data_IF_774412676290
#
_entry.id   IF_774412676290
#
_cell.length_a   1.000
_cell.length_b   1.000
_cell.length_c   1.000
_cell.angle_alpha   90.00
_cell.angle_beta   90.00
_cell.angle_gamma   90.00
#
_symmetry.space_group_name_H-M   'P 1'
#
loop_
_entity.id
_entity.type
_entity.pdbx_description
1 polymer ?
#
# COMPACT_ATOMS: atom_id res chain seq x y z
N UNK A 1 -1.45 -7.99 5.99
CA UNK A 1 -0.14 -7.96 6.18
C UNK A 1 0.58 -9.19 5.73
N UNK A 2 -0.11 -10.56 5.26
CA UNK A 2 0.48 -11.90 4.93
C UNK A 2 0.49 -11.67 3.51
N UNK A 3 -0.28 -11.01 2.88
CA UNK A 3 -0.32 -10.49 1.57
C UNK A 3 0.21 -10.01 0.60
N UNK A 4 1.60 -9.24 1.56
CA UNK A 4 2.73 -8.69 0.90
C UNK A 4 3.95 -9.50 1.27
N UNK A 5 4.23 -10.64 1.75
CA UNK A 5 5.55 -11.78 2.23
C UNK A 5 6.23 -11.23 1.42
N UNK A 6 5.98 -10.55 0.16
CA UNK A 6 7.42 -10.19 -1.12
C UNK A 6 8.44 -9.55 -0.89
N UNK A 7 8.33 -8.71 0.18
CA UNK A 7 9.02 -7.67 1.22
C UNK A 7 9.37 -8.17 2.36
N UNK A 8 8.65 -8.48 2.81
CA UNK A 8 9.02 -8.64 4.46
C UNK A 8 8.24 -10.47 4.53
N UNK A 9 9.06 -11.54 5.45
CA UNK A 9 8.53 -12.39 5.63
C UNK A 9 7.99 -12.24 7.10
N UNK A 10 6.94 -13.09 7.28
CA UNK A 10 6.35 -13.64 8.76
C UNK A 10 6.65 -15.36 8.80
N UNK A 11 6.92 -15.56 10.41
CA UNK A 11 6.78 -16.48 10.94
C UNK A 11 4.75 -16.93 11.21
N UNK A 12 4.77 -18.32 11.93
CA UNK A 12 3.56 -18.33 12.10
C UNK A 12 2.79 -19.78 10.99
N UNK A 13 1.78 -20.02 11.74
CA UNK A 13 1.41 -21.26 11.01
C UNK A 13 0.93 -20.66 9.50
N UNK A 14 1.11 -21.31 8.50
CA UNK A 14 0.84 -20.82 7.20
C UNK A 14 1.12 -19.45 6.70
N UNK A 15 1.57 -18.48 7.47
CA UNK A 15 1.12 -16.82 6.77
C UNK A 15 1.54 -16.62 5.61
N UNK A 16 2.74 -17.33 5.05
CA UNK A 16 3.32 -16.93 3.31
C UNK A 16 2.86 -18.25 2.22
N UNK A 17 1.88 -18.65 2.85
CA UNK A 17 1.36 -19.67 1.92
C UNK A 17 0.48 -19.68 1.40
N UNK A 18 -0.28 -18.65 1.19
CA UNK A 18 -1.70 -18.22 0.62
C UNK A 18 -2.90 -18.57 1.33
N UNK A 19 -3.05 -19.40 2.87
CA UNK A 19 -3.40 -19.10 3.87
C UNK A 19 -4.41 -18.02 4.84
N UNK A 20 -5.56 -18.02 4.30
CA UNK A 20 -6.20 -16.94 4.88
C UNK A 20 -6.64 -17.28 6.18
N UNK A 21 -6.33 -16.62 7.68
CA UNK A 21 -6.83 -17.42 8.71
C UNK A 21 -7.47 -16.65 8.97
N UNK A 22 -9.01 -16.85 9.23
CA UNK A 22 -10.79 -16.41 9.23
C UNK A 22 -10.75 -15.34 10.68
N UNK A 23 -10.06 -15.57 11.96
CA UNK A 23 -9.84 -15.07 12.69
C UNK A 23 -9.21 -13.53 12.63
N UNK A 24 -7.78 -13.62 11.69
CA UNK A 24 -7.27 -12.22 11.23
C UNK A 24 -7.80 -11.10 9.90
N UNK A 25 -8.66 -12.25 9.16
CA UNK A 25 -9.04 -11.78 8.22
C UNK A 25 -10.32 -10.80 8.62
N UNK A 26 -11.33 -10.96 9.82
CA UNK A 26 -12.16 -11.02 10.27
C UNK A 26 -12.06 -10.01 11.44
N UNK A 27 -11.13 -9.25 12.08
CA UNK A 27 -10.38 -8.74 12.90
C UNK A 27 -9.80 -7.80 12.10
N UNK A 28 -9.37 -7.66 10.71
CA UNK A 28 -9.04 -6.74 9.79
C UNK A 28 -10.12 -5.99 9.11
N UNK A 29 -11.48 -6.63 8.87
CA UNK A 29 -12.53 -6.26 8.77
C UNK A 29 -13.25 -5.47 9.71
N UNK A 30 -13.60 -6.01 10.86
CA UNK A 30 -14.24 -5.61 11.92
C UNK A 30 -13.51 -4.19 12.63
N UNK A 31 -12.16 -3.76 12.74
CA UNK A 31 -11.52 -3.10 12.91
C UNK A 31 -11.05 -1.82 12.14
N UNK A 32 -11.54 -2.04 10.55
CA UNK A 32 -11.69 -1.10 10.30
C UNK A 32 -12.52 -0.02 10.55
N UNK A 33 -14.12 -0.53 10.96
CA UNK A 33 -14.94 0.44 11.75
C UNK A 33 -15.09 0.26 12.84
N UNK A 34 -15.15 -0.74 13.60
CA UNK A 34 -15.06 -0.15 15.37
C UNK A 34 -14.15 1.16 15.78
N UNK A 35 -13.09 0.97 15.24
CA UNK A 35 -11.70 2.03 16.16
C UNK A 35 -12.52 3.32 15.07
N UNK A 36 -13.13 3.76 14.01
CA UNK A 36 -13.20 5.08 13.05
C UNK A 36 -14.29 5.29 13.48
N UNK A 37 -15.52 4.51 13.13
CA UNK A 37 -16.90 4.69 12.95
C UNK A 37 -17.28 5.71 13.93
N UNK A 38 -17.37 5.45 15.67
CA UNK A 38 -18.08 6.31 16.38
C UNK A 38 -17.44 7.68 16.60
N UNK A 39 -16.22 7.43 16.47
CA UNK A 39 -15.65 9.35 16.81
C UNK A 39 -15.54 9.72 15.73
N UNK A 40 -15.85 9.85 14.25
CA UNK A 40 -16.36 10.05 12.87
C UNK A 40 -17.62 10.92 12.95
N UNK A 41 -18.91 10.07 13.49
CA UNK A 41 -19.66 10.35 13.80
C UNK A 41 -20.46 11.22 15.05
N UNK A 42 -19.00 11.75 15.77
CA UNK A 42 -19.45 12.35 16.86
C UNK A 42 -18.87 13.92 16.57
N UNK A 43 -17.34 13.84 15.59
CA UNK A 43 -17.47 14.42 14.90
C UNK A 43 -18.42 15.49 13.80
N UNK A 44 -18.99 14.70 13.12
CA UNK A 44 -20.11 14.97 12.42
C UNK A 44 -20.44 15.99 12.76
N UNK A 45 -21.73 15.12 14.03
CA UNK A 45 -22.35 16.18 14.56
C UNK A 45 -22.51 17.24 15.24
N UNK A 46 -21.00 17.24 15.90
CA UNK A 46 -20.42 18.33 16.87
C UNK A 46 -20.50 19.46 15.52
N UNK A 47 -19.95 19.15 14.71
CA UNK A 47 -18.99 19.83 13.04
C UNK A 47 -20.67 20.99 12.98
N UNK A 48 -21.66 19.56 12.39
CA UNK A 48 -23.10 20.66 11.94
C UNK A 48 -23.70 21.41 12.84
N UNK A 49 -23.31 20.94 14.29
CA UNK A 49 -24.07 21.52 15.60
C UNK A 49 -23.20 23.00 15.64
N UNK A 50 -21.98 23.07 15.82
CA UNK A 50 -21.47 24.29 16.05
C UNK A 50 -20.86 25.08 14.80
N UNK A 51 -20.72 24.73 13.35
CA UNK A 51 -20.55 25.07 12.37
C UNK A 51 -19.47 24.74 11.83
N UNK A 52 -18.38 24.13 12.58
CA UNK A 52 -16.77 24.26 12.50
C UNK A 52 -16.79 22.84 11.29
N UNK A 53 -17.04 22.94 10.06
CA UNK A 53 -16.75 21.77 9.18
C UNK A 53 -15.57 21.40 8.68
N UNK A 54 -14.29 22.08 9.51
CA UNK A 54 -13.02 22.04 9.16
C UNK A 54 -12.71 21.01 9.40
N UNK A 55 -12.91 20.54 11.24
CA UNK A 55 -12.85 19.23 11.82
C UNK A 55 -13.41 18.17 10.96
N UNK A 56 -14.59 18.46 10.34
CA UNK A 56 -15.40 17.28 9.96
C UNK A 56 -14.99 16.92 9.02
N UNK A 57 -14.12 18.11 7.91
CA UNK A 57 -13.55 17.78 6.41
C UNK A 57 -11.98 17.41 6.89
N UNK A 58 -11.57 17.32 7.93
CA UNK A 58 -10.13 16.29 8.10
C UNK A 58 -10.96 14.92 8.59
N UNK A 59 -11.54 14.86 9.25
CA UNK A 59 -12.24 13.77 9.57
C UNK A 59 -13.06 13.02 8.72
N UNK A 60 -13.30 13.23 7.15
CA UNK A 60 -13.63 12.54 5.87
C UNK A 60 -12.49 11.95 5.28
N UNK A 61 -11.31 12.99 5.51
CA UNK A 61 -9.52 12.36 4.61
C UNK A 61 -9.10 10.90 5.23
N UNK A 62 -9.44 11.22 7.00
CA UNK A 62 -9.34 10.08 7.50
C UNK A 62 -9.88 8.91 7.58
N UNK A 63 -10.93 8.72 7.40
CA UNK A 63 -11.95 7.88 7.17
C UNK A 63 -11.33 7.13 5.76
N UNK A 64 -11.56 7.80 4.68
CA UNK A 64 -11.05 7.88 3.19
C UNK A 64 -10.04 6.95 3.25
N UNK A 65 -8.68 7.47 3.70
CA UNK A 65 -7.71 6.80 4.51
C UNK A 65 -7.41 5.81 5.26
N UNK A 66 -8.26 5.58 5.79
CA UNK A 66 -8.94 4.19 6.16
C UNK A 66 -9.34 3.31 5.24
N UNK A 67 -10.80 3.38 5.04
CA UNK A 67 -11.49 2.74 4.40
C UNK A 67 -11.20 2.48 2.73
N UNK A 68 -10.42 3.25 1.92
CA UNK A 68 -10.24 2.84 0.78
C UNK A 68 -9.63 1.36 0.58
N UNK A 69 -8.45 1.20 1.76
CA UNK A 69 -7.44 -0.48 2.01
C UNK A 69 -8.66 -1.11 2.51
N UNK A 70 -9.75 -1.05 3.34
CA UNK A 70 -11.00 -1.75 3.05
C UNK A 70 -11.67 -2.27 2.08
N UNK A 71 -12.34 -1.25 1.01
CA UNK A 71 -12.58 -1.79 -0.40
C UNK A 71 -11.62 -2.31 -0.94
N UNK A 72 -10.21 -1.71 -1.40
CA UNK A 72 -9.18 -3.13 -1.79
C UNK A 72 -8.92 -4.06 -1.27
N UNK A 73 -9.00 -4.57 -0.39
CA UNK A 73 -8.86 -5.26 0.34
C UNK A 73 -10.12 -6.46 0.47
N UNK A 74 -11.53 -6.26 0.42
CA UNK A 74 -12.26 -7.19 0.88
C UNK A 74 -13.46 -7.23 -0.51
N UNK A 75 -13.38 -5.58 -1.42
CA UNK A 75 -14.75 -5.62 -2.66
C UNK A 75 -15.48 -4.82 -1.87
N UNK A 76 -16.76 -4.76 -2.07
CA UNK A 76 -18.32 -4.13 -2.01
C UNK A 76 -17.94 -3.84 -0.15
N UNK A 77 -18.37 -2.71 0.42
CA UNK A 77 -18.35 -2.34 1.81
C UNK A 77 -19.66 -1.09 2.22
N UNK A 78 -20.20 -1.23 3.21
CA UNK A 78 -20.95 -0.35 3.39
C UNK A 78 -20.42 1.05 3.61
N UNK A 79 -20.09 2.20 2.93
CA UNK A 79 -19.46 3.30 2.75
C UNK A 79 -20.22 4.89 2.88
N UNK A 80 -21.53 4.74 2.06
CA UNK A 80 -22.11 5.85 1.94
C UNK A 80 -23.34 5.85 2.74
N UNK A 81 -23.78 4.61 3.48
CA UNK A 81 -25.05 4.50 4.36
C UNK A 81 -24.25 4.23 5.62
N UNK A 82 -22.73 4.14 5.81
CA UNK A 82 -22.41 4.02 7.30
C UNK A 82 -22.39 5.08 8.13
N UNK A 83 -22.96 4.00 9.45
CA UNK A 83 -23.05 4.94 10.49
C UNK A 83 -24.54 5.41 10.92
N UNK A 84 -25.78 5.27 9.67
CA UNK A 84 -26.72 5.61 9.99
C UNK A 84 -27.82 4.49 11.19
N UNK A 85 -28.60 5.21 11.57
CA UNK A 85 -29.01 4.60 12.55
C UNK A 85 -30.03 3.53 12.13
N UNK A 86 -29.22 2.31 11.52
CA UNK A 86 -30.19 0.99 10.91
C UNK A 86 -29.49 -0.58 11.26
N UNK A 87 -29.98 -1.39 11.53
CA UNK A 87 -29.64 -2.48 11.94
C UNK A 87 -29.05 -3.59 11.12
N UNK A 88 -29.35 -3.13 9.41
CA UNK A 88 -28.79 -3.49 8.08
C UNK A 88 -28.22 -2.32 7.74
N UNK A 89 -26.88 -2.47 7.11
CA UNK A 89 -26.77 -1.27 6.44
C UNK A 89 -25.94 -1.61 4.80
N UNK A 90 -26.56 -1.27 3.93
CA UNK A 90 -26.38 -1.86 2.57
C UNK A 90 -24.80 -1.62 2.47
N UNK A 91 -24.81 -2.40 1.41
CA UNK A 91 -23.46 -2.52 0.57
C UNK A 91 -23.53 -1.65 -0.60
N UNK A 92 -22.25 -0.55 -0.57
CA UNK A 92 -22.07 0.08 -2.02
C UNK A 92 -21.17 -0.79 -2.93
N UNK A 93 -21.17 -0.91 -4.26
CA UNK A 93 -20.32 -1.37 -5.26
C UNK A 93 -19.15 -0.56 -4.88
N UNK A 94 -18.23 -1.25 -5.20
CA UNK A 94 -16.38 -0.76 -5.35
C UNK A 94 -17.04 0.69 -6.24
N UNK A 95 -17.61 1.08 -7.82
CA UNK A 95 -17.70 1.37 -8.14
C UNK A 95 -18.15 3.29 -7.46
N UNK A 96 -19.47 2.78 -6.85
CA UNK A 96 -20.13 4.06 -6.24
C UNK A 96 -19.10 4.33 -4.94
N UNK A 97 -18.69 3.76 -3.97
CA UNK A 97 -17.70 3.63 -3.30
C UNK A 97 -16.80 4.48 -3.42
N UNK A 98 -16.15 4.44 -4.69
CA UNK A 98 -14.82 5.47 -5.24
C UNK A 98 -15.57 6.16 -5.35
N UNK A 99 -16.63 6.38 -6.13
CA UNK A 99 -17.36 8.04 -6.61
C UNK A 99 -17.52 8.60 -5.21
N UNK A 100 -18.09 8.16 -4.43
CA UNK A 100 -18.41 8.54 -2.79
C UNK A 100 -17.07 9.17 -2.27
N UNK A 101 -15.93 8.53 -1.95
CA UNK A 101 -14.83 8.84 -1.87
C UNK A 101 -14.50 10.26 -2.48
N UNK A 102 -14.56 10.12 -3.72
CA UNK A 102 -14.22 11.37 -3.86
C UNK A 102 -14.72 12.50 -4.05
N UNK A 103 -16.06 12.49 -4.08
CA UNK A 103 -16.97 13.45 -3.52
C UNK A 103 -16.75 14.44 -2.12
N UNK A 104 -16.51 12.99 -1.48
CA UNK A 104 -16.53 13.62 0.14
C UNK A 104 -14.69 14.38 -0.15
N UNK A 105 -13.95 13.74 -0.64
CA UNK A 105 -12.58 14.22 -0.90
C UNK A 105 -12.51 15.51 -1.62
N UNK A 106 -13.38 15.98 -2.47
CA UNK A 106 -13.50 17.01 -3.23
C UNK A 106 -14.06 18.09 -2.16
N UNK A 107 -15.30 17.63 -1.67
CA UNK A 107 -16.16 18.30 -0.53
C UNK A 107 -14.51 18.98 0.72
N UNK A 108 -14.03 17.97 0.92
CA UNK A 108 -13.09 18.21 2.54
C UNK A 108 -12.01 18.94 1.95
N UNK A 109 -11.52 18.70 0.47
CA UNK A 109 -10.53 19.63 0.20
C UNK A 109 -10.58 20.96 0.02
N UNK A 110 -12.29 21.96 -0.59
CA UNK A 110 -12.48 23.08 -0.43
C UNK A 110 -12.63 23.65 0.74
N UNK A 111 -13.24 22.75 1.53
CA UNK A 111 -13.11 23.09 3.17
C UNK A 111 -12.04 23.67 3.47
N UNK A 112 -10.92 23.00 3.21
CA UNK A 112 -9.70 22.63 4.04
C UNK A 112 -8.61 24.01 3.19
N UNK A 113 -9.16 24.09 1.75
CA UNK A 113 -8.36 25.15 1.14
C UNK A 113 -8.87 26.68 1.42
N UNK A 114 -9.78 27.12 1.38
CA UNK A 114 -10.46 28.29 2.51
C UNK A 114 -10.22 28.32 4.05
N UNK A 115 -9.69 27.40 4.70
CA UNK A 115 -8.54 27.23 6.24
C UNK A 115 -7.11 27.77 5.82
N UNK A 116 -6.53 27.42 4.62
CA UNK A 116 -4.87 27.31 3.78
C UNK A 116 -5.59 28.80 3.79
N UNK A 117 -5.75 29.11 2.89
CA UNK A 117 -6.03 31.08 2.78
C UNK A 117 -5.77 31.86 3.57
N UNK A 118 -6.63 31.50 4.53
CA UNK A 118 -6.33 32.49 6.05
C UNK A 118 -5.31 32.06 6.95
N UNK A 119 -4.61 31.35 6.53
CA UNK A 119 -3.00 30.66 7.21
C UNK A 119 -3.36 29.88 8.90
N UNK A 120 -4.96 29.16 8.56
CA UNK A 120 -5.30 28.92 9.97
C UNK A 120 -4.51 27.00 10.23
N UNK A 121 -4.39 27.01 11.43
CA UNK A 121 -4.42 25.41 11.44
C UNK A 121 -5.49 24.68 12.38
N UNK A 122 -5.45 23.59 12.22
CA UNK A 122 -6.77 22.64 12.45
C UNK A 122 -6.10 21.89 13.62
N UNK A 123 -6.74 21.39 15.20
CA UNK A 123 -6.74 20.25 15.95
C UNK A 123 -5.06 20.30 16.14
N UNK A 124 -3.80 21.27 16.26
CA UNK A 124 -2.98 21.42 16.19
C UNK A 124 -2.85 20.47 17.45
N UNK A 125 -3.03 20.77 18.63
CA UNK A 125 -2.63 19.65 19.82
C UNK A 125 -2.91 18.07 20.00
N UNK A 126 -4.05 17.89 19.03
CA UNK A 126 -4.11 16.21 18.16
C UNK A 126 -3.98 15.66 17.27
N UNK A 127 -3.23 16.57 16.30
CA UNK A 127 -3.16 16.09 14.98
C UNK A 127 -1.28 15.47 15.32
N UNK A 128 -1.03 14.61 15.46
CA UNK A 128 0.05 13.35 15.40
C UNK A 128 0.93 13.44 14.01
N UNK A 129 0.32 13.66 12.59
CA UNK A 129 0.66 13.49 11.78
C UNK A 129 1.26 14.50 11.23
N UNK A 130 0.97 16.15 11.08
CA UNK A 130 1.10 16.90 10.52
C UNK A 130 1.53 18.36 11.59
N UNK A 131 0.73 17.74 13.00
CA UNK A 131 0.56 19.07 13.72
C UNK A 131 -0.23 20.31 13.57
N UNK A 132 -1.28 20.00 12.60
CA UNK A 132 -2.45 20.70 12.27
C UNK A 132 -2.09 21.68 11.03
N UNK A 133 -1.10 21.29 10.52
CA UNK A 133 -1.00 21.91 9.36
C UNK A 133 -1.73 21.97 7.93
N UNK A 134 -2.35 22.73 8.04
CA UNK A 134 -3.96 22.46 6.98
C UNK A 134 -3.21 22.69 5.39
N UNK A 135 -2.07 22.89 5.20
CA UNK A 135 -1.42 22.93 3.68
C UNK A 135 -0.71 21.70 3.60
N UNK A 136 -0.31 20.97 4.36
CA UNK A 136 -0.31 19.72 4.00
C UNK A 136 -1.18 18.67 4.44
N UNK A 137 -2.22 18.79 4.92
CA UNK A 137 -3.72 18.39 4.79
C UNK A 137 -4.14 18.21 3.37
N UNK A 138 -4.28 19.55 2.59
CA UNK A 138 -4.74 19.51 1.61
C UNK A 138 -3.87 18.58 0.56
N UNK A 139 -2.69 19.07 0.09
CA UNK A 139 -1.71 17.90 -0.26
C UNK A 139 -1.62 16.83 -0.08
N UNK A 140 -1.78 16.12 1.15
CA UNK A 140 -2.48 14.99 1.32
C UNK A 140 -3.58 14.40 0.76
N UNK A 141 -4.76 15.18 0.71
CA UNK A 141 -6.00 14.95 0.04
C UNK A 141 -5.87 14.36 -1.45
N UNK A 142 -5.22 15.73 -1.66
CA UNK A 142 -4.70 15.94 -3.33
C UNK A 142 -4.24 14.44 -3.84
N UNK A 143 -3.34 14.34 -2.63
CA UNK A 143 -2.53 13.18 -3.50
C UNK A 143 -2.92 11.73 -3.05
N UNK A 144 -3.98 11.96 -1.66
CA UNK A 144 -4.61 10.40 -1.88
C UNK A 144 -5.54 10.57 -3.32
N UNK A 145 -6.32 11.46 -3.16
CA UNK A 145 -7.23 11.74 -4.53
C UNK A 145 -6.36 11.22 -5.91
N UNK A 146 -5.32 11.51 -6.31
CA UNK A 146 -4.59 11.41 -7.67
C UNK A 146 -4.57 9.96 -7.11
N UNK A 147 -4.06 8.59 -5.68
CA UNK A 147 -4.24 7.41 -5.83
C UNK A 147 -4.65 6.61 -6.13
N UNK A 148 -6.11 7.04 -5.76
CA UNK A 148 -7.71 6.48 -5.67
C UNK A 148 -8.07 6.69 -7.38
N UNK A 149 -7.35 7.98 -7.78
CA UNK A 149 -7.98 8.37 -8.97
C UNK A 149 -7.17 6.69 -10.03
N UNK A 150 -5.67 7.02 -10.14
CA UNK A 150 -4.45 5.90 -10.21
C UNK A 150 -5.25 4.38 -10.30
N UNK A 151 -5.80 4.32 -9.57
CA UNK A 151 -6.59 2.89 -8.85
C UNK A 151 -7.51 2.30 -9.69
N UNK A 152 -8.45 3.33 -10.02
CA UNK A 152 -9.36 3.14 -11.35
C UNK A 152 -9.24 2.75 -12.50
N UNK A 153 -7.89 3.14 -12.93
CA UNK A 153 -7.31 3.86 -14.16
C UNK A 153 -7.71 2.82 -14.98
N UNK A 154 -7.96 1.67 -15.30
CA UNK A 154 -8.27 0.19 -16.34
C UNK A 154 -9.22 0.18 -16.13
N UNK A 155 -10.51 0.13 -15.08
CA UNK A 155 -12.08 0.36 -15.01
C UNK A 155 -12.90 1.31 -15.50
N UNK A 156 -12.19 2.40 -15.09
CA UNK A 156 -12.63 3.86 -15.18
C UNK A 156 -11.97 4.89 -15.81
N UNK A 157 -11.94 4.90 -16.93
CA UNK A 157 -10.20 5.93 -17.49
C UNK A 157 -10.94 7.56 -17.68
N UNK A 158 -12.10 7.03 -17.72
CA UNK A 158 -12.76 9.00 -17.91
C UNK A 158 -12.65 9.29 -16.17
N UNK A 159 -13.95 8.31 -15.23
CA UNK A 159 -13.59 9.21 -14.23
C UNK A 159 -11.99 9.38 -13.51
N UNK A 160 -10.85 8.41 -13.80
CA UNK A 160 -9.09 8.53 -13.26
C UNK A 160 -9.04 9.74 -13.96
N UNK A 161 -8.79 9.96 -15.29
CA UNK A 161 -8.45 11.16 -16.13
C UNK A 161 -8.91 12.56 -15.52
N UNK A 162 -10.11 12.99 -15.03
CA UNK A 162 -11.22 13.61 -13.75
C UNK A 162 -10.09 14.26 -12.75
N UNK A 163 -10.27 12.89 -12.25
CA UNK A 163 -10.03 12.74 -10.80
C UNK A 163 -8.45 13.10 -10.23
N UNK A 164 -7.58 12.58 -11.79
CA UNK A 164 -6.42 13.16 -11.47
C UNK A 164 -5.60 14.60 -12.05
N UNK A 165 -6.53 15.44 -12.66
CA UNK A 165 -6.50 16.41 -13.32
C UNK A 165 -6.76 17.57 -12.20
N UNK A 166 -7.92 16.92 -11.58
CA UNK A 166 -8.38 18.09 -10.56
C UNK A 166 -7.32 17.99 -9.25
N UNK A 167 -6.54 16.67 -8.79
CA UNK A 167 -5.64 16.99 -7.62
C UNK A 167 -4.55 17.52 -8.54
N UNK A 168 -4.07 17.25 -10.04
CA UNK A 168 -3.09 18.17 -10.30
C UNK A 168 -2.89 19.68 -10.36
N UNK A 169 -4.12 19.96 -10.59
CA UNK A 169 -4.40 21.63 -11.44
C UNK A 169 -5.02 22.09 -10.01
N UNK A 170 -5.03 21.83 -9.10
CA UNK A 170 -5.45 22.41 -7.55
C UNK A 170 -4.25 23.28 -6.96
N UNK A 171 -4.73 24.75 -7.07
CA UNK A 171 -3.68 25.77 -6.36
C UNK A 171 -2.93 25.39 -5.05
N UNK A 172 -2.99 24.14 -4.12
CA UNK A 172 -1.94 23.98 -3.22
C UNK A 172 -1.25 22.84 -3.62
N UNK A 173 -1.67 21.85 -4.73
CA UNK A 173 -1.16 21.06 -5.45
C UNK A 173 -1.00 19.62 -5.03
N UNK A 174 0.18 18.57 -4.91
CA UNK A 174 0.11 17.59 -4.02
C UNK A 174 1.66 17.88 -3.69
N UNK A 175 1.79 16.48 -3.29
CA UNK A 175 2.76 16.26 -1.65
C UNK A 175 3.86 16.21 -2.95
N UNK A 176 4.97 16.77 -3.16
CA UNK A 176 6.30 17.18 -3.86
C UNK A 176 7.49 16.84 -2.87
N UNK A 177 7.66 16.81 -1.27
CA UNK A 177 9.11 16.51 -1.32
C UNK A 177 8.62 15.64 0.50
N UNK A 178 10.38 15.45 0.77
CA UNK A 178 10.16 14.67 1.87
C UNK A 178 9.49 15.15 3.18
N UNK A 179 9.36 16.71 2.97
CA UNK A 179 8.76 17.46 3.95
C UNK A 179 6.86 17.35 4.24
N UNK A 180 6.43 16.82 3.21
CA UNK A 180 5.23 16.73 2.59
C UNK A 180 4.85 15.03 3.14
N UNK A 181 5.42 14.41 3.40
CA UNK A 181 5.41 12.74 4.03
C UNK A 181 4.34 12.78 5.06
N UNK A 182 2.71 11.86 4.90
CA UNK A 182 1.86 11.89 5.75
C UNK A 182 2.66 10.46 6.76
N UNK A 183 3.05 10.85 7.91
CA UNK A 183 3.42 10.12 8.76
C UNK A 183 3.36 10.01 9.88
N UNK A 184 2.55 9.02 10.81
CA UNK A 184 2.77 9.08 12.31
C UNK A 184 3.76 8.67 13.00
N UNK A 185 3.69 9.55 14.14
CA UNK A 185 4.31 9.44 15.10
C UNK A 185 4.51 9.20 16.54
N UNK A 186 4.85 9.22 17.42
CA UNK A 186 4.78 10.12 19.12
C UNK A 186 4.71 11.67 18.89
N UNK A 187 3.48 11.45 19.68
CA UNK A 187 2.72 13.32 19.85
C UNK A 187 1.69 13.30 19.91
N UNK A 188 0.85 14.38 20.42
CA UNK A 188 -0.42 14.60 20.87
C UNK A 188 -1.12 13.06 21.82
N UNK A 189 -0.14 13.18 23.33
CA UNK A 189 -0.35 12.53 24.37
C UNK A 189 -0.48 10.68 23.32
N UNK A 190 -0.08 10.33 22.58
CA UNK A 190 -0.25 9.18 21.77
C UNK A 190 1.47 8.43 22.21
N UNK A 191 1.43 6.95 22.52
CA UNK A 191 2.55 6.44 22.74
C UNK A 191 2.25 5.87 21.37
N UNK A 192 3.44 5.85 20.87
CA UNK A 192 4.00 5.25 19.59
C UNK A 192 4.89 4.17 19.42
N UNK A 193 4.57 3.07 19.14
CA UNK A 193 5.85 1.96 18.52
C UNK A 193 5.13 1.40 17.42
N UNK A 194 6.31 1.37 16.43
CA UNK A 194 6.62 0.83 15.03
C UNK A 194 6.01 -0.41 15.21
N UNK A 195 5.18 -1.19 14.81
CA UNK A 195 4.40 -2.92 15.27
C UNK A 195 5.87 -3.94 14.42
N UNK A 196 6.30 -3.43 13.01
CA UNK A 196 7.05 -4.15 12.14
C UNK A 196 8.14 -4.32 13.08
N UNK A 197 9.04 -3.20 13.74
CA UNK A 197 10.25 -3.15 14.90
C UNK A 197 9.87 -4.83 15.85
N UNK A 198 8.62 -4.62 16.90
CA UNK A 198 8.09 -5.17 17.62
C UNK A 198 8.29 -6.85 17.09
N UNK A 199 7.49 -7.00 15.98
CA UNK A 199 7.05 -8.63 15.43
C UNK A 199 8.83 -9.16 14.74
N UNK A 200 9.34 -7.59 14.39
CA UNK A 200 11.49 -8.28 13.86
C UNK A 200 11.93 -8.88 15.16
N UNK A 201 12.15 -7.81 16.24
CA UNK A 201 12.72 -7.99 17.29
C UNK A 201 12.39 -8.90 18.36
N UNK A 202 11.09 -8.75 18.84
CA UNK A 202 10.17 -9.69 20.08
C UNK A 202 9.82 -10.74 19.51
N UNK A 203 9.20 -11.31 18.51
CA UNK A 203 9.03 -12.18 18.00
C UNK A 203 9.34 -13.01 16.74
N UNK A 204 10.89 -12.31 16.63
CA UNK A 204 11.83 -12.56 15.57
C UNK A 204 10.64 -13.31 14.52
N UNK A 205 9.80 -12.69 13.62
CA UNK A 205 8.96 -13.28 12.67
C UNK A 205 9.03 -12.14 11.59
N UNK A 206 9.60 -10.74 11.50
CA UNK A 206 9.86 -10.10 9.80
C UNK A 206 11.22 -10.01 9.55
N UNK A 207 11.50 -10.37 8.54
CA UNK A 207 12.62 -10.72 7.51
C UNK A 207 12.46 -10.09 6.17
N UNK A 208 14.13 -9.93 5.81
CA UNK A 208 13.59 -10.10 4.17
C UNK A 208 13.43 -10.83 2.89
N UNK A 209 11.81 -10.25 2.62
CA UNK A 209 11.40 -11.08 1.43
C UNK A 209 12.49 -11.36 0.46
N UNK A 210 12.16 -12.88 -0.47
CA UNK A 210 12.82 -12.84 -1.79
C UNK A 210 13.11 -12.29 -2.64
N UNK A 211 11.89 -11.57 -3.12
CA UNK A 211 11.88 -10.70 -4.22
C UNK A 211 12.44 -9.41 -4.11
N UNK A 212 12.16 -8.62 -2.62
CA UNK A 212 13.06 -7.31 -2.67
C UNK A 212 14.79 -7.95 -2.19
N UNK A 213 14.56 -9.02 -2.40
CA UNK A 213 16.26 -9.58 -2.47
C UNK A 213 16.90 -9.27 -4.01
N UNK A 214 16.00 -9.84 -4.82
CA UNK A 214 16.33 -10.03 -6.01
C UNK A 214 16.33 -8.85 -6.26
N UNK A 215 15.40 -7.47 -6.53
CA UNK A 215 15.54 -6.45 -6.46
C UNK A 215 16.90 -5.58 -6.24
N UNK A 216 16.75 -5.37 -4.98
CA UNK A 216 17.67 -4.33 -4.07
C UNK A 216 19.11 -5.16 -4.64
N UNK A 217 19.65 -6.17 -4.39
CA UNK A 217 20.82 -6.89 -4.79
C UNK A 217 21.14 -6.26 -6.15
N UNK A 218 20.35 -7.08 -7.15
CA UNK A 218 20.71 -6.91 -8.60
C UNK A 218 20.77 -5.49 -9.00
N UNK A 219 19.89 -4.55 -8.38
CA UNK A 219 20.14 -3.33 -9.05
C UNK A 219 21.22 -2.38 -8.35
N UNK A 220 22.15 -3.31 -7.17
CA UNK A 220 22.94 -2.65 -6.52
C UNK A 220 22.32 -1.44 -5.78
N UNK A 221 20.63 -1.18 -5.39
CA UNK A 221 19.99 -0.19 -4.94
C UNK A 221 20.61 0.65 -3.79
N UNK A 222 20.79 1.59 -3.38
CA UNK A 222 21.41 2.69 -2.92
C UNK A 222 20.46 2.16 -1.77
N UNK A 223 19.34 2.19 -1.31
CA UNK A 223 18.15 1.92 -0.10
C UNK A 223 18.28 0.84 0.15
N UNK A 224 19.32 -0.32 0.01
CA UNK A 224 19.58 -1.45 0.65
C UNK A 224 19.34 -1.54 1.94
N UNK A 225 20.83 -0.73 2.58
CA UNK A 225 21.08 -0.81 3.96
C UNK A 225 20.12 0.22 4.73
N UNK A 226 19.22 0.88 4.22
CA UNK A 226 18.01 1.86 4.83
C UNK A 226 16.98 0.95 4.91
N UNK A 227 16.35 0.04 4.41
CA UNK A 227 15.76 -1.07 4.71
C UNK A 227 15.89 -2.02 5.30
N UNK A 228 17.12 -2.66 4.93
CA UNK A 228 17.50 -3.87 5.87
C UNK A 228 18.88 -4.18 6.55
N UNK A 229 18.63 -4.53 7.85
CA UNK A 229 20.29 -4.69 8.54
C UNK A 229 20.71 -5.99 7.50
N UNK A 230 22.31 -6.30 7.91
CA UNK A 230 23.30 -6.99 7.58
C UNK A 230 22.63 -8.49 8.29
N UNK A 231 22.88 -9.55 7.62
CA UNK A 231 22.52 -10.96 7.97
C UNK A 231 23.52 -11.21 8.94
N UNK A 232 23.50 -12.08 10.16
CA UNK A 232 24.95 -12.39 10.88
C UNK A 232 24.55 -14.40 10.38
N UNK A 233 23.89 -14.50 9.01
CA UNK A 233 24.17 -16.75 8.79
C UNK A 233 25.57 -16.51 8.20
N UNK A 234 25.87 -17.33 8.39
CA UNK A 234 27.25 -17.66 7.51
C UNK A 234 26.77 -18.46 6.04
N UNK A 235 25.68 -18.18 5.47
CA UNK A 235 25.14 -18.95 3.86
C UNK A 235 24.71 -17.44 3.68
N UNK A 236 25.33 -16.31 4.02
CA UNK A 236 24.52 -14.73 3.26
C UNK A 236 25.38 -14.48 2.29
N UNK A 237 24.37 -14.10 1.68
CA UNK A 237 25.01 -13.35 0.18
C UNK A 237 25.58 -11.83 0.52
N UNK A 238 26.87 -12.28 -0.72
CA UNK A 238 28.18 -10.50 -0.18
C UNK A 238 26.96 -9.56 -1.27
N UNK A 239 26.96 -8.08 -0.63
CA UNK A 239 26.75 -7.52 -1.17
C UNK A 239 27.39 -6.19 -1.91
N UNK A 240 27.04 -5.56 -2.74
CA UNK A 240 28.07 -4.14 -3.56
C UNK A 240 28.44 -3.11 -2.44
N UNK A 241 27.84 -3.25 -0.81
CA UNK A 241 28.34 -2.36 -0.45
C UNK A 241 29.01 -2.98 0.86
N UNK A 242 29.53 -4.12 0.90
CA UNK A 242 30.25 -5.55 2.01
C UNK A 242 29.63 -6.20 2.49
N UNK A 243 28.18 -6.30 2.89
CA UNK A 243 27.79 -6.36 3.80
C UNK A 243 27.70 -7.76 3.23
N UNK A 244 26.54 -8.45 3.83
CA UNK A 244 25.86 -9.55 3.65
C UNK A 244 24.64 -9.79 4.02
N UNK A 245 23.45 -10.11 3.08
CA UNK A 245 22.24 -10.00 3.18
C UNK A 245 21.77 -11.62 3.06
N UNK A 246 20.55 -11.96 3.57
CA UNK A 246 19.99 -13.26 3.06
C UNK A 246 18.54 -13.35 2.97
N UNK A 247 17.59 -13.52 2.94
CA UNK A 247 16.46 -13.17 2.80
C UNK A 247 14.98 -14.20 2.59
N UNK A 248 14.33 -14.61 2.99
CA UNK A 248 13.57 -15.88 3.57
C UNK A 248 12.49 -16.00 2.15
N UNK A 249 12.26 -16.88 1.45
CA UNK A 249 11.68 -17.53 0.66
C UNK A 249 9.75 -17.28 0.88
N UNK A 250 9.45 -16.75 -0.12
CA UNK A 250 7.72 -16.97 0.20
C UNK A 250 7.15 -18.35 -0.24
N UNK A 251 6.48 -18.32 0.76
CA UNK A 251 5.48 -19.12 0.99
C UNK A 251 6.31 -20.88 1.29
N UNK A 252 7.21 -20.54 2.59
CA UNK A 252 8.32 -21.53 2.90
C UNK A 252 7.49 -22.58 4.01
N UNK A 253 8.10 -23.69 3.59
CA UNK A 253 7.73 -24.95 4.17
C UNK A 253 7.83 -25.09 5.64
N UNK A 254 9.14 -24.11 6.05
CA UNK A 254 9.92 -24.48 7.29
C UNK A 254 9.45 -23.32 7.86
N UNK A 255 8.82 -22.97 8.96
CA UNK A 255 8.10 -22.00 9.31
C UNK A 255 8.75 -21.95 10.97
N UNK A 256 9.27 -22.22 11.35
CA UNK A 256 10.03 -22.42 12.67
C UNK A 256 10.72 -21.24 12.41
N UNK A 257 10.46 -19.58 13.27
CA UNK A 257 11.07 -18.82 13.59
C UNK A 257 12.79 -18.68 13.46
N UNK A 258 12.80 -19.71 14.45
CA UNK A 258 14.63 -20.05 14.87
C UNK A 258 15.46 -20.13 13.59
N UNK A 259 15.48 -20.67 12.48
CA UNK A 259 15.68 -21.08 11.32
C UNK A 259 16.15 -19.91 10.63
N UNK A 260 15.39 -18.69 11.08
CA UNK A 260 15.58 -17.69 10.08
C UNK A 260 16.37 -16.51 11.20
N UNK A 261 16.22 -16.62 12.44
CA UNK A 261 16.88 -15.58 13.39
C UNK A 261 17.95 -14.98 12.77
N UNK A 262 18.84 -15.10 12.09
CA UNK A 262 20.19 -14.86 11.61
C UNK A 262 20.11 -13.85 9.70
N UNK A 263 18.69 -13.99 9.82
CA UNK A 263 18.30 -13.32 8.42
C UNK A 263 18.32 -12.27 8.08
N UNK A 264 17.90 -10.94 7.60
CA UNK A 264 18.31 -9.86 7.15
C UNK A 264 16.93 -9.26 7.58
N UNK A 265 17.15 -8.65 8.64
CA UNK A 265 15.73 -7.85 9.94
C UNK A 265 15.63 -6.63 8.83
N UNK A 266 14.32 -5.90 9.01
CA UNK A 266 13.79 -4.69 8.67
C UNK A 266 14.56 -3.63 9.17
N UNK A 267 15.29 -2.83 8.70
CA UNK A 267 16.18 -1.20 9.48
C UNK A 267 15.15 -0.54 10.13
N UNK A 268 14.13 -1.03 10.99
CA UNK A 268 12.83 -0.42 11.52
C UNK A 268 13.43 -0.04 13.57
N UNK A 269 13.31 1.07 13.50
CA UNK A 269 13.51 1.57 15.47
C UNK A 269 11.53 1.59 15.76
N UNK A 270 11.84 1.54 16.67
CA UNK A 270 10.80 1.62 17.87
C UNK A 270 9.68 2.55 17.62
N UNK A 271 10.63 4.23 17.14
CA UNK A 271 10.12 5.31 16.87
C UNK A 271 9.90 5.56 15.43
N UNK A 272 10.47 5.05 14.39
CA UNK A 272 10.38 4.41 12.61
C UNK A 272 9.08 4.94 12.71
N UNK A 273 8.43 6.60 12.52
CA UNK A 273 7.59 6.34 12.01
C UNK A 273 6.59 5.62 10.85
N UNK A 274 5.36 5.41 10.83
CA UNK A 274 4.38 4.63 10.42
C UNK A 274 3.84 5.65 8.80
N UNK A 275 4.52 5.46 7.58
CA UNK A 275 4.26 6.23 6.33
C UNK A 275 2.93 5.44 6.06
N UNK A 276 1.96 7.00 5.69
CA UNK A 276 0.53 6.60 5.02
C UNK A 276 0.94 6.73 3.50
N UNK A 277 1.15 7.54 3.41
CA UNK A 277 2.01 7.93 1.90
C UNK A 277 3.19 9.02 1.59
N UNK A 278 4.19 8.94 0.95
CA UNK A 278 5.63 9.90 0.57
C UNK A 278 5.35 10.07 -0.75
N UNK A 279 6.30 11.03 -0.81
CA UNK A 279 5.83 11.80 -1.89
C UNK A 279 6.88 11.04 -3.20
N UNK A 280 7.53 10.51 -3.16
CA UNK A 280 7.64 9.10 -4.17
C UNK A 280 6.92 8.66 -4.82
N UNK A 281 6.14 8.50 -4.06
CA UNK A 281 4.87 7.42 -4.43
C UNK A 281 4.18 8.40 -5.30
N UNK A 282 3.88 9.83 -5.28
CA UNK A 282 3.18 10.72 -6.01
C UNK A 282 3.69 10.42 -7.65
N UNK A 283 5.24 10.92 -7.22
CA UNK A 283 5.71 10.83 -8.74
C UNK A 283 5.82 9.95 -9.67
N UNK A 284 5.69 8.85 -9.07
CA UNK A 284 5.52 7.30 -9.57
C UNK A 284 4.50 7.25 -10.00
N UNK A 285 2.74 8.33 -9.61
CA UNK A 285 1.39 8.10 -10.04
C UNK A 285 1.49 9.68 -11.21
N UNK A 286 2.22 10.52 -10.76
CA UNK A 286 2.05 10.67 -11.80
C UNK A 286 3.04 10.18 -13.52
N UNK A 287 3.75 9.93 -12.91
CA UNK A 287 4.82 9.20 -14.20
C UNK A 287 4.14 8.14 -15.15
N UNK A 288 2.97 7.13 -14.18
CA UNK A 288 2.44 6.09 -15.27
C UNK A 288 1.19 7.27 -15.72
N UNK A 289 0.21 8.04 -14.45
CA UNK A 289 -0.56 8.91 -15.28
C UNK A 289 -0.37 9.71 -16.63
N UNK A 290 1.12 10.44 -16.92
CA UNK A 290 1.41 11.26 -18.21
C UNK A 290 2.10 10.19 -19.56
N UNK A 291 2.44 8.63 -18.90
CA UNK A 291 2.99 7.58 -19.78
C UNK A 291 1.44 7.10 -20.65
N UNK A 292 0.30 6.86 -19.45
CA UNK A 292 -0.87 6.66 -20.10
C UNK A 292 -1.64 7.55 -21.20
N UNK A 293 -1.79 8.85 -20.40
CA UNK A 293 -2.34 9.92 -21.60
C UNK A 293 -1.76 11.06 -21.87
N UNK A 294 -0.64 10.95 -22.06
CA UNK A 294 0.50 12.17 -22.68
C UNK A 294 0.90 13.50 -21.72
N UNK A 295 1.03 14.39 -22.34
CA UNK A 295 1.74 15.75 -21.85
C UNK A 295 0.90 16.44 -21.34
N UNK A 296 -0.40 16.44 -20.91
CA UNK A 296 -1.31 16.81 -20.71
C UNK A 296 -1.02 16.87 -18.69
N UNK A 297 -0.17 15.42 -18.77
CA UNK A 297 -0.38 14.65 -17.00
C UNK A 297 1.10 14.88 -16.73
N UNK A 298 1.65 15.79 -17.60
CA UNK A 298 3.36 16.11 -17.45
C UNK A 298 4.32 14.78 -18.31
N UNK A 299 5.41 15.47 -17.83
CA UNK A 299 7.05 14.79 -18.62
C UNK A 299 6.99 13.25 -18.10
N UNK A 300 6.72 11.82 -18.35
CA UNK A 300 6.67 11.17 -17.70
C UNK A 300 8.29 10.52 -17.12
N UNK A 301 9.26 10.53 -18.12
CA UNK A 301 10.57 10.55 -17.88
C UNK A 301 11.02 11.33 -16.44
N UNK A 302 10.54 12.83 -17.04
CA UNK A 302 11.53 13.46 -15.71
C UNK A 302 10.27 13.26 -14.60
N UNK A 303 9.13 12.64 -14.50
CA UNK A 303 8.46 12.66 -13.05
C UNK A 303 9.17 10.86 -12.89
N UNK A 304 9.62 10.15 -13.15
CA UNK A 304 9.69 8.64 -13.16
C UNK A 304 10.92 9.58 -12.13
N UNK A 305 11.89 9.92 -12.98
CA UNK A 305 13.25 10.23 -12.53
C UNK A 305 13.30 10.87 -11.01
N UNK A 306 12.68 11.85 -10.86
CA UNK A 306 12.32 12.29 -9.65
C UNK A 306 11.99 11.78 -8.99
N UNK A 307 11.01 10.75 -8.91
CA UNK A 307 10.20 9.30 -7.97
C UNK A 307 12.18 9.01 -7.69
N UNK A 308 12.29 8.45 -8.04
CA UNK A 308 13.38 7.79 -7.85
C UNK A 308 14.12 8.71 -6.87
N UNK A 309 14.65 9.62 -7.59
CA UNK A 309 15.24 10.76 -6.54
C UNK A 309 14.90 11.26 -5.62
N UNK A 310 13.25 11.59 -5.45
CA UNK A 310 12.68 11.81 -3.62
C UNK A 310 12.75 10.53 -2.73
N UNK A 311 12.61 8.97 -3.41
CA UNK A 311 12.78 8.20 -2.81
C UNK A 311 14.38 7.99 -2.18
N UNK A 312 14.77 8.82 -2.95
CA UNK A 312 16.66 8.12 -2.32
C UNK A 312 16.76 9.65 -0.77
N UNK A 313 16.38 10.37 -1.32
CA UNK A 313 15.98 11.87 -0.30
C UNK A 313 15.32 11.41 1.13
N UNK A 314 14.63 10.60 1.01
CA UNK A 314 13.36 10.22 1.78
C UNK A 314 13.88 8.82 2.44
N UNK A 315 14.82 8.35 2.29
CA UNK A 315 15.44 7.34 2.57
C UNK A 315 16.90 7.68 3.37
N UNK A 316 17.57 9.07 3.05
CA UNK A 316 18.95 9.64 3.47
C UNK A 316 19.84 8.83 2.77
N UNK A 317 19.56 7.83 1.45
CA UNK A 317 20.23 8.36 0.18
C UNK A 317 21.25 8.98 -0.80
N UNK A 318 22.67 9.41 -0.40
CA UNK A 318 23.04 9.85 -1.34
C UNK A 318 23.84 9.49 -2.55
N UNK A 319 23.71 8.74 -2.90
CA UNK A 319 24.05 8.12 -4.16
C UNK A 319 23.49 8.89 -5.33
N UNK A 320 23.72 9.12 -6.84
CA UNK A 320 24.07 9.70 -7.70
C UNK A 320 22.51 9.04 -8.45
N UNK A 321 21.61 9.18 -8.36
CA UNK A 321 20.52 9.18 -8.77
C UNK A 321 21.09 8.98 -10.67
N UNK A 322 21.42 9.68 -11.33
CA UNK A 322 21.71 9.17 -12.62
C UNK A 322 22.98 7.92 -12.84
N UNK A 323 23.52 7.81 -11.78
CA UNK A 323 24.83 6.44 -12.24
C UNK A 323 23.46 5.41 -12.12
N UNK A 324 22.48 5.34 -10.73
CA UNK A 324 21.66 4.37 -10.76
C UNK A 324 20.99 4.10 -11.84
N UNK A 325 20.40 5.04 -12.54
CA UNK A 325 19.22 5.30 -13.89
C UNK A 325 19.92 4.30 -15.17
N UNK A 326 21.51 5.01 -14.56
CA UNK A 326 22.16 4.40 -16.21
C UNK A 326 22.79 3.09 -16.03
N UNK A 327 22.89 2.20 -15.01
CA UNK A 327 23.60 1.19 -14.38
C UNK A 327 23.40 0.19 -15.45
N UNK A 328 21.93 0.14 -16.09
CA UNK A 328 21.82 -1.18 -17.02
C UNK A 328 22.12 -2.68 -16.25
N UNK A 329 21.78 -2.36 -14.72
CA UNK A 329 22.13 -3.12 -14.14
C UNK A 329 20.26 -4.33 -13.51
N UNK A 330 20.30 -5.50 -13.36
CA UNK A 330 18.74 -6.16 -13.83
C UNK A 330 18.83 -6.89 -12.16
N UNK A 331 17.51 -7.21 -11.70
CA UNK A 331 16.86 -7.77 -10.21
C UNK A 331 18.02 -9.36 -10.95
N UNK A 332 18.22 -9.79 -9.50
CA UNK A 332 18.90 -10.95 -9.33
C UNK A 332 18.24 -12.43 -9.29
N UNK A 333 19.21 -13.66 -9.37
CA UNK A 333 18.55 -14.98 -8.79
C UNK A 333 18.32 -15.02 -7.86
N UNK A 334 17.40 -15.50 -6.76
CA UNK A 334 17.53 -15.41 -4.70
C UNK A 334 17.95 -17.03 -5.08
N UNK A 335 18.96 -17.29 -4.64
CA UNK A 335 20.18 -18.79 -4.37
C UNK A 335 20.18 -18.43 -3.14
N UNK A 336 19.24 -19.19 -2.22
CA UNK A 336 19.16 -19.04 -0.68
C UNK A 336 19.77 -20.51 -0.13
N UNK A 337 20.69 -20.49 0.82
CA UNK A 337 20.84 -22.04 1.80
C UNK A 337 20.95 -21.36 3.15
N UNK A 338 20.61 -22.70 3.91
CA UNK A 338 20.38 -23.06 5.70
C UNK A 338 20.93 -24.08 5.63
N UNK A 339 21.45 -24.53 7.33
CA UNK A 339 22.02 -25.83 7.18
C UNK A 339 21.27 -26.99 7.21
N UNK A 340 20.42 -26.89 6.19
CA UNK A 340 19.31 -27.79 5.97
C UNK A 340 18.25 -27.89 4.98
N UNK A 341 18.13 -26.61 4.23
CA UNK A 341 16.88 -25.90 3.77
C UNK A 341 17.62 -25.11 2.13
N UNK A 342 17.57 -25.24 1.20
CA UNK A 342 18.06 -24.17 0.16
C UNK A 342 16.72 -23.91 -0.97
N UNK A 343 16.79 -22.87 -1.10
CA UNK A 343 16.11 -22.27 -2.57
C UNK A 343 16.52 -21.67 -3.47
N UNK A 344 15.76 -21.99 -4.41
CA UNK A 344 16.75 -21.39 -5.89
C UNK A 344 15.47 -20.60 -6.64
N UNK A 345 15.28 -19.38 -7.40
CA UNK A 345 14.40 -18.91 -7.97
C UNK A 345 15.25 -17.81 -8.83
N UNK A 346 15.02 -18.11 -9.97
CA UNK A 346 15.24 -17.16 -11.11
C UNK A 346 15.39 -15.30 -11.13
N UNK A 347 15.71 -14.62 -11.50
CA UNK A 347 15.64 -13.63 -11.59
C UNK A 347 14.03 -13.13 -12.08
N UNK A 348 13.36 -12.70 -11.54
CA UNK A 348 11.78 -12.12 -11.26
C UNK A 348 11.78 -11.72 -13.06
N UNK A 349 12.85 -10.54 -13.52
CA UNK A 349 12.76 -9.81 -14.37
C UNK A 349 13.44 -9.98 -15.45
N UNK A 350 14.09 -9.01 -16.06
CA UNK A 350 15.47 -8.16 -16.82
C UNK A 350 14.93 -7.03 -17.08
N UNK A 351 14.39 -6.68 -16.67
CA UNK A 351 13.67 -4.77 -16.38
C UNK A 351 14.79 -3.79 -15.78
N UNK A 352 15.78 -3.22 -16.02
CA UNK A 352 16.62 -2.05 -15.80
C UNK A 352 15.96 -0.82 -15.37
N UNK A 353 16.79 0.04 -14.30
CA UNK A 353 16.22 1.38 -13.60
C UNK A 353 16.07 2.33 -14.67
N UNK A 354 16.59 2.55 -16.34
CA UNK A 354 16.55 3.35 -16.89
C UNK A 354 15.47 3.38 -17.57
N UNK A 355 14.90 4.83 -18.02
CA UNK A 355 13.42 4.79 -18.52
C UNK A 355 13.24 4.66 -20.17
N UNK A 356 13.11 3.54 -20.35
CA UNK A 356 13.68 2.79 -21.66
C UNK A 356 13.05 1.75 -22.01
N UNK A 357 12.56 1.84 -23.80
CA UNK A 357 11.63 0.67 -24.08
C UNK A 357 10.09 1.25 -24.36
N UNK A 358 8.91 0.07 -24.51
CA UNK A 358 8.50 0.19 -24.98
C UNK A 358 6.84 0.71 -23.42
N UNK A 359 5.60 1.19 -24.08
CA UNK A 359 4.78 1.75 -23.07
C UNK A 359 4.66 0.96 -21.90
N UNK A 360 4.48 -0.45 -22.52
CA UNK A 360 4.21 -1.58 -21.32
C UNK A 360 5.38 -1.91 -20.39
N UNK A 361 6.90 -1.83 -21.05
CA UNK A 361 8.41 -2.09 -20.25
C UNK A 361 8.10 -0.71 -19.47
N UNK A 362 8.01 1.11 -20.05
CA UNK A 362 8.36 1.64 -19.08
C UNK A 362 7.61 1.68 -17.72
N UNK A 363 6.14 1.34 -18.13
CA UNK A 363 4.99 0.67 -16.62
C UNK A 363 5.56 -0.53 -16.06
N UNK A 364 6.30 -1.90 -16.11
CA UNK A 364 7.00 -2.04 -15.48
C UNK A 364 8.22 -1.48 -14.84
N UNK A 365 8.80 -0.83 -14.84
CA UNK A 365 9.76 0.10 -14.49
C UNK A 365 9.51 1.15 -13.59
N UNK A 366 8.03 1.87 -13.78
CA UNK A 366 7.84 2.77 -13.19
C UNK A 366 7.25 1.98 -11.50
N UNK A 367 6.20 1.12 -11.75
CA UNK A 367 6.05 0.03 -11.15
C UNK A 367 6.94 -0.77 -9.52
N UNK A 368 7.98 -0.84 -10.50
CA UNK A 368 9.16 -1.71 -9.65
C UNK A 368 9.80 -0.90 -8.74
N UNK A 369 9.89 0.38 -9.72
CA UNK A 369 10.66 1.63 -8.49
C UNK A 369 9.45 2.17 -7.39
N UNK A 370 8.28 2.47 -7.88
CA UNK A 370 7.50 2.44 -7.23
C UNK A 370 7.14 1.59 -5.85
N UNK A 371 7.31 0.39 -6.30
CA UNK A 371 7.05 -0.73 -5.21
C UNK A 371 7.88 -0.93 -3.87
N UNK A 372 9.67 -0.67 -4.75
CA UNK A 372 10.39 -0.42 -3.83
C UNK A 372 10.56 0.78 -3.06
N UNK A 373 10.07 1.61 -3.14
CA UNK A 373 9.93 3.03 -2.72
C UNK A 373 8.63 2.85 -1.71
N UNK A 374 7.65 2.25 -1.98
CA UNK A 374 6.41 2.09 -0.89
C UNK A 374 7.13 0.82 0.31
N UNK A 375 8.05 0.26 0.39
CA UNK A 375 8.59 -0.31 1.33
C UNK A 375 8.10 0.60 2.69
N UNK A 376 7.71 0.09 4.06
CA UNK A 376 7.26 -0.98 4.48
C UNK A 376 5.59 -0.87 4.51
N UNK A 377 5.01 -0.21 3.82
CA UNK A 377 3.33 -0.20 2.93
C UNK A 377 3.19 -1.26 2.21
N UNK A 378 2.98 -2.28 2.72
CA UNK A 378 2.87 -3.51 1.90
C UNK A 378 1.08 -3.61 1.50
N UNK A 379 0.27 -2.64 1.95
CA UNK A 379 -1.12 -3.05 1.25
C UNK A 379 -1.04 -2.31 0.19
N UNK A 380 -0.20 -1.31 0.47
CA UNK A 380 -0.09 -0.11 -1.25
C UNK A 380 0.53 -1.24 -2.72
N UNK A 381 1.79 -1.94 -1.76
CA UNK A 381 2.49 -2.47 -2.84
C UNK A 381 1.69 -3.71 -3.14
N UNK A 382 0.73 -4.74 -2.49
CA UNK A 382 -0.06 -5.95 -2.95
C UNK A 382 -1.48 -5.20 -3.92
N UNK A 383 -1.62 -3.91 -3.53
CA UNK A 383 -2.73 -3.23 -4.12
C UNK A 383 -1.87 -2.67 -5.78
N UNK A 384 -1.09 -2.31 -5.76
CA UNK A 384 -0.56 -2.19 -6.82
C UNK A 384 -0.25 -3.61 -7.68
N UNK A 385 0.45 -4.40 -7.23
CA UNK A 385 0.99 -5.74 -7.99
C UNK A 385 0.15 -6.05 -8.22
N UNK A 386 -1.85 -6.37 -7.84
CA UNK A 386 -2.97 -6.50 -8.34
C UNK A 386 -3.69 -6.02 -9.57
N UNK A 387 -3.70 -4.68 -9.46
CA UNK A 387 -3.79 -3.65 -10.52
C UNK A 387 -3.24 -3.62 -11.67
N UNK A 388 -1.66 -4.14 -11.55
CA UNK A 388 -0.97 -3.91 -12.85
C UNK A 388 0.07 -4.98 -13.20
N UNK A 389 -0.08 -5.93 -12.34
CA UNK A 389 0.74 -7.54 -12.51
C UNK A 389 1.93 -7.21 -12.26
N UNK A 390 3.00 -5.96 -11.91
CA UNK A 390 4.26 -5.37 -11.06
C UNK A 390 3.81 -4.91 -10.06
N UNK A 391 5.55 -5.27 -9.35
CA UNK A 391 6.52 -5.96 -10.17
C UNK A 391 6.51 -7.40 -10.11
N UNK A 392 7.11 -8.31 -11.08
CA UNK A 392 7.14 -9.60 -11.04
C UNK A 392 7.93 -9.90 -9.93
N UNK A 393 7.29 -10.83 -9.11
CA UNK A 393 7.71 -11.83 -7.62
C UNK A 393 8.12 -13.15 -8.18
N UNK A 394 8.93 -13.65 -6.69
CA UNK A 394 9.43 -14.66 -6.64
C UNK A 394 8.22 -15.72 -6.16
N UNK A 395 7.90 -16.25 -6.72
CA UNK A 395 7.05 -17.64 -6.24
C UNK A 395 6.65 -18.07 -5.04
N UNK A 396 5.35 -17.97 -4.72
CA UNK A 396 5.30 -18.85 -3.68
C UNK A 396 5.49 -20.40 -3.64
N UNK A 397 6.61 -21.00 -2.67
CA UNK A 397 7.09 -22.50 -3.02
C UNK A 397 5.32 -23.28 -2.32
N UNK A 398 5.05 -23.08 -1.17
CA UNK A 398 3.74 -24.07 -0.76
C UNK A 398 2.96 -23.08 -0.92
N UNK A 399 2.02 -23.13 -1.78
CA UNK A 399 0.40 -22.81 -1.77
C UNK A 399 -0.91 -23.29 -0.82
N UNK A 400 -1.36 -23.04 0.16
CA UNK A 400 -2.12 -23.85 0.84
C UNK A 400 -3.64 -22.77 0.50
N UNK A 401 -3.71 -21.78 -0.14
CA UNK A 401 -4.87 -20.91 -0.39
C UNK A 401 -5.74 -21.31 -1.04
N UNK A 402 -6.97 -21.67 -0.79
CA UNK A 402 -8.31 -22.52 -1.88
C UNK A 402 -8.50 -21.81 -2.88
N UNK A 403 -7.69 -22.42 -3.78
CA UNK A 403 -8.46 -22.16 -5.02
C UNK A 403 -7.32 -21.16 -5.61
N UNK A 404 -6.26 -20.77 -4.66
CA UNK A 404 -5.15 -19.73 -5.44
C UNK A 404 -4.21 -20.63 -6.27
N UNK A 405 -4.14 -19.79 -7.42
CA UNK A 405 -2.91 -20.19 -7.93
C UNK A 405 -1.43 -19.24 -7.67
N UNK A 406 0.04 -20.01 -7.99
CA UNK A 406 0.97 -19.25 -7.94
C UNK A 406 1.24 -17.95 -8.19
N UNK A 407 0.54 -17.95 -9.70
CA UNK A 407 0.92 -17.13 -10.29
C UNK A 407 0.02 -15.71 -10.24
N UNK A 408 -1.49 -16.19 -10.43
CA UNK A 408 -2.63 -15.52 -9.32
C UNK A 408 -2.75 -14.89 -8.11
N UNK A 409 -1.82 -15.48 -7.03
CA UNK A 409 -2.03 -15.18 -5.62
C UNK A 409 -3.27 -14.90 -5.49
N UNK A 410 -3.13 -14.14 -4.02
CA UNK A 410 -4.61 -13.35 -3.20
C UNK A 410 -5.02 -12.34 -3.75
N UNK A 411 -6.36 -12.39 -4.73
CA UNK A 411 -7.08 -10.99 -4.97
C UNK A 411 -7.81 -10.33 -4.37
N UNK A 412 -8.23 -11.00 -3.11
CA UNK A 412 -9.29 -9.95 -2.00
C UNK A 412 -9.17 -11.13 -1.02
N UNK A 413 -9.75 -10.24 0.11
CA UNK A 413 -10.11 -11.34 1.11
C UNK A 413 -11.40 -11.63 1.38
N UNK A 414 -11.30 -12.84 1.85
CA UNK A 414 -13.04 -13.24 1.72
C UNK A 414 -13.48 -12.32 3.04
N UNK A 415 -15.29 -11.95 2.60
CA UNK A 415 -15.65 -11.86 4.08
C UNK A 415 -15.52 -12.67 5.51
N UNK A 416 -15.92 -12.07 6.46
CA UNK A 416 -15.64 -12.56 7.97
C UNK A 416 -17.04 -14.14 7.54
N UNK A 417 -16.30 -14.84 8.44
CA UNK A 417 -17.33 -16.29 8.21
C UNK A 417 -18.51 -16.01 8.86
N UNK A 418 -18.30 -14.79 10.09
CA UNK A 418 -19.95 -14.77 10.94
C UNK A 418 -20.72 -14.30 9.84
N UNK A 419 -20.27 -13.26 8.57
CA UNK A 419 -21.74 -13.30 7.68
C UNK A 419 -22.45 -13.92 7.50
N UNK A 420 -22.13 -15.15 7.00
CA UNK A 420 -22.92 -16.01 5.88
C UNK A 420 -23.65 -16.72 7.42
N UNK A 421 -23.32 -16.73 8.63
CA UNK A 421 -23.86 -17.39 9.79
C UNK A 421 -25.02 -16.83 10.54
N UNK A 422 -24.70 -15.49 10.41
CA UNK A 422 -25.25 -14.77 11.17
C UNK A 422 -27.03 -14.65 10.31
N UNK A 423 -28.33 -15.06 10.90
CA UNK A 423 -29.33 -14.26 10.55
C UNK A 423 -29.70 -12.67 9.75
N UNK A 424 -29.34 -12.35 10.53
CA UNK A 424 -29.41 -10.71 10.74
C UNK A 424 -28.13 -10.24 9.33
N UNK A 425 -26.95 -10.77 9.36
CA UNK A 425 -26.26 -10.45 8.62
C UNK A 425 -26.28 -10.78 7.07
N UNK A 426 -26.93 -11.94 6.66
CA UNK A 426 -26.90 -12.65 5.69
C UNK A 426 -27.36 -11.97 4.36
N UNK A 427 -28.92 -11.07 4.28
CA UNK A 427 -29.25 -10.37 3.59
C UNK A 427 -28.11 -9.20 2.70
N UNK A 428 -27.40 -8.69 4.13
CA UNK A 428 -26.51 -7.61 3.38
C UNK A 428 -25.36 -8.31 2.68
N UNK A 429 -25.05 -10.01 3.17
CA UNK A 429 -23.52 -10.72 2.86
C UNK A 429 -24.18 -10.99 1.44
N UNK A 430 -25.37 -11.56 0.98
CA UNK A 430 -25.69 -11.83 -0.14
C UNK A 430 -25.98 -10.93 -1.05
N UNK A 431 -26.04 -9.72 -0.69
CA UNK A 431 -25.72 -8.09 -1.50
C UNK A 431 -24.83 -7.86 -1.84
N UNK A 432 -24.10 -8.03 -1.06
CA UNK A 432 -22.30 -7.88 -1.09
C UNK A 432 -21.81 -8.65 -2.23
N UNK A 433 -22.43 -10.43 -2.16
CA UNK A 433 -21.97 -11.20 -2.94
C UNK A 433 -22.62 -11.17 -4.56
N UNK A 434 -23.92 -10.44 -4.65
CA UNK A 434 -23.85 -10.05 -5.92
C UNK A 434 -23.56 -8.87 -6.31
N UNK A 435 -22.74 -7.80 -5.66
CA UNK A 435 -22.22 -6.87 -5.87
C UNK A 435 -21.23 -7.12 -6.66
N UNK A 436 -20.19 -8.13 -6.20
CA UNK A 436 -19.28 -9.26 -6.67
C UNK A 436 -19.29 -9.99 -7.89
N UNK A 437 -20.47 -10.02 -8.26
CA UNK A 437 -20.94 -10.48 -9.66
C UNK A 437 -21.56 -12.26 -9.58
N UNK A 438 -21.85 -12.55 -7.96
CA UNK A 438 -22.80 -13.62 -7.81
C UNK A 438 -22.28 -14.37 -6.40
N UNK A 439 -23.33 -15.44 -6.22
CA UNK A 439 -22.79 -16.15 -4.56
C UNK A 439 -21.64 -16.80 -4.16
N UNK A 440 -20.73 -17.27 -5.74
CA UNK A 440 -19.79 -18.11 -5.89
C UNK A 440 -18.64 -17.07 -6.01
N UNK A 441 -18.48 -16.20 -5.30
CA UNK A 441 -17.15 -15.14 -5.66
C UNK A 441 -16.89 -14.91 -4.54
N UNK A 442 -17.42 -14.92 -2.96
CA UNK A 442 -16.36 -14.55 -2.19
C UNK A 442 -14.96 -15.40 -1.67
N UNK A 443 -14.21 -15.64 -2.64
CA UNK A 443 -13.52 -16.30 -3.09
C UNK A 443 -11.82 -15.02 -2.86
N UNK A 444 -10.84 -15.98 -2.47
CA UNK A 444 -9.76 -15.01 -2.34
C UNK A 444 -8.69 -14.98 -4.29
N UNK A 445 -9.81 -15.73 -5.03
CA UNK A 445 -9.05 -15.94 -6.16
C UNK A 445 -10.15 -14.27 -6.82
N UNK A 446 -11.24 -13.77 -6.83
CA UNK A 446 -12.50 -12.89 -7.24
C UNK A 446 -11.24 -11.72 -7.50
N UNK A 447 -11.16 -11.22 -9.05
CA UNK A 447 -10.84 -9.65 -9.00
C UNK A 447 -11.75 -8.72 -8.94
N UNK A 448 -11.31 -8.20 -7.91
CA UNK A 448 -12.39 -6.85 -7.76
C UNK A 448 -12.26 -5.86 -9.09
N UNK A 449 -13.48 -4.97 -9.06
CA UNK A 449 -13.87 -4.26 -10.24
C UNK A 449 -12.61 -3.48 -10.79
N UNK A 450 -11.92 -2.96 -10.07
CA UNK A 450 -10.76 -2.11 -10.32
C UNK A 450 -9.39 -3.07 -10.61
N UNK A 451 -9.31 -4.21 -10.25
CA UNK A 451 -8.28 -5.36 -10.76
C UNK A 451 -8.70 -5.60 -11.56
N UNK A 452 -8.62 -4.94 -13.04
CA UNK A 452 -9.48 -5.52 -14.30
C UNK A 452 -7.98 -5.91 -15.77
N UNK A 453 -6.73 -4.98 -15.24
CA UNK A 453 -5.78 -5.00 -16.31
C UNK A 453 -5.28 -6.42 -16.79
N UNK A 454 -5.45 -7.32 -15.93
CA UNK A 454 -4.73 -8.99 -16.55
C UNK A 454 -6.14 -10.25 -15.72
N UNK A 455 -7.44 -9.78 -16.26
CA UNK A 455 -8.07 -10.37 -15.92
C UNK A 455 -7.89 -12.39 -16.19
N UNK A 456 -7.88 -12.88 -15.30
CA UNK A 456 -7.94 -14.11 -15.14
C UNK A 456 -9.17 -14.82 -14.98
N UNK A 457 -9.44 -15.42 -16.17
CA UNK A 457 -11.27 -16.30 -16.74
C UNK A 457 -11.21 -17.64 -15.85
#
# INVERSE_FOLDING_TARGET
SDVCSSDLWYSGSNNTTYYLQDAWVAATYKNSYTELLSSWKEIRQESEKTGSMEVFALAQILKISAWHKTLETFGPIPYTHAGEPALVIPFDSEKDAFNAMFADLTAAIEILTARVEQGATIVADYDAVYGGDTRKWVKYANSLMLRLAMRISYADETTAKKYVLQALKHEVGVMTAKADEAQMSSGAGMVFRNNIEWLSNQYNECRMGSSMFSYLLGYKDPRLGAYFEASASAYATEAYDGKKYQAVPPGNAYQQNTIYTDFSKPNIASNTPTYWMRASEVYFLRAEAALRWGAEFGDAKALYEQGVATSFDENGVSSSVDDYLASGLTPIAHNMRASYYSYSAAAPTAATPEFSGGTEEKLEKIIIQKWIALYPNGHEAWTEWRRTGYPKLNQVQTNRGQGVTREGGIRRMVYPLSFSQSADDRANYEEALNLLGGADKDKAITQLWWDCKNRIY
#
